data_IF_127346092891
#
_entry.id   IF_127346092891
#
_cell.length_a   1.000
_cell.length_b   1.000
_cell.length_c   1.000
_cell.angle_alpha   90.00
_cell.angle_beta   90.00
_cell.angle_gamma   90.00
#
_symmetry.space_group_name_H-M   'P 1'
#
loop_
_entity.id
_entity.type
_entity.pdbx_description
1 polymer ?
#
# COMPACT_ATOMS: atom_id res chain seq x y z
N UNK A 1 -16.54 25.56 13.88
CA UNK A 1 -15.68 24.90 13.85
C UNK A 1 -15.85 23.66 13.19
N UNK A 2 -15.32 23.74 11.72
CA UNK A 2 -15.75 22.00 11.33
C UNK A 2 -14.40 20.94 11.99
N UNK A 3 -15.12 20.10 11.89
CA UNK A 3 -13.68 19.03 12.36
C UNK A 3 -13.06 18.75 11.10
N UNK A 4 -11.74 18.81 10.85
CA UNK A 4 -10.95 18.41 9.99
C UNK A 4 -11.26 16.90 9.97
N UNK A 5 -11.88 16.22 9.49
CA UNK A 5 -12.11 14.70 9.09
C UNK A 5 -11.12 14.01 8.84
N UNK A 6 -10.03 13.25 9.33
CA UNK A 6 -9.20 12.57 9.26
C UNK A 6 -9.42 11.54 8.01
N UNK A 7 -8.92 11.21 6.90
CA UNK A 7 -9.07 9.56 6.57
C UNK A 7 -8.39 8.50 7.10
N UNK A 8 -8.99 7.86 7.97
CA UNK A 8 -8.38 6.93 8.76
C UNK A 8 -8.88 5.20 8.32
N UNK A 9 -8.03 4.49 8.49
CA UNK A 9 -8.03 3.12 8.82
C UNK A 9 -9.79 2.22 8.61
N UNK A 10 -10.52 3.06 9.30
CA UNK A 10 -11.87 2.48 8.76
C UNK A 10 -12.36 2.83 7.54
N UNK A 11 -11.90 4.03 7.05
CA UNK A 11 -13.00 4.46 6.04
C UNK A 11 -11.91 3.81 4.62
N UNK A 12 -10.97 3.71 4.77
CA UNK A 12 -9.85 3.12 3.86
C UNK A 12 -10.25 1.51 3.59
N UNK A 13 -10.07 0.74 4.35
CA UNK A 13 -10.96 -0.50 4.75
C UNK A 13 -12.42 -0.72 4.08
N UNK A 14 -13.40 0.25 3.95
CA UNK A 14 -14.64 -0.13 3.69
C UNK A 14 -14.49 0.78 2.42
N UNK A 15 -13.63 1.27 1.54
CA UNK A 15 -13.60 1.59 0.46
C UNK A 15 -13.17 0.67 -0.58
N UNK A 16 -11.81 -0.30 0.39
CA UNK A 16 -11.46 -1.52 -0.22
C UNK A 16 -12.30 -2.42 -0.45
N UNK A 17 -13.39 -3.40 0.78
CA UNK A 17 -14.10 -3.96 0.69
C UNK A 17 -15.31 -3.58 -0.97
N UNK A 18 -15.43 -2.49 -0.95
CA UNK A 18 -16.59 -1.70 -1.93
C UNK A 18 -15.94 -2.14 -3.42
N UNK A 19 -14.58 -2.01 -3.58
CA UNK A 19 -13.98 -1.77 -4.61
C UNK A 19 -13.79 -3.21 -5.32
N UNK A 20 -13.38 -4.00 -4.61
CA UNK A 20 -13.10 -5.75 -4.84
C UNK A 20 -13.76 -6.59 -4.32
N UNK A 21 -15.06 -6.94 -5.15
CA UNK A 21 -15.92 -8.05 -4.78
C UNK A 21 -15.33 -9.76 -4.63
N UNK A 22 -14.12 -9.53 -5.65
CA UNK A 22 -13.33 -10.53 -6.26
C UNK A 22 -12.68 -10.99 -4.76
N UNK A 23 -12.01 -10.13 -4.03
CA UNK A 23 -11.87 -10.18 -2.55
C UNK A 23 -12.27 -9.57 -1.14
N UNK A 24 -13.20 -9.55 -1.78
CA UNK A 24 -14.24 -9.23 -0.72
C UNK A 24 -14.25 -9.65 0.52
N UNK A 25 -14.66 -11.40 -0.04
CA UNK A 25 -14.74 -12.49 1.82
C UNK A 25 -13.87 -11.89 2.89
N UNK A 26 -12.64 -12.10 2.27
CA UNK A 26 -11.33 -11.53 2.66
C UNK A 26 -11.32 -10.37 3.65
N UNK A 27 -11.29 -9.42 2.83
CA UNK A 27 -11.24 -8.24 3.16
C UNK A 27 -12.68 -8.02 4.34
N UNK A 28 -13.41 -8.56 4.07
CA UNK A 28 -14.55 -8.67 5.15
C UNK A 28 -14.45 -9.03 6.55
N UNK A 29 -13.59 -10.14 6.10
CA UNK A 29 -12.98 -11.23 7.72
C UNK A 29 -12.03 -10.18 8.61
N UNK A 30 -11.20 -9.27 8.05
CA UNK A 30 -10.45 -7.89 8.58
C UNK A 30 -10.87 -7.16 8.22
N UNK A 31 -11.71 -6.56 8.60
CA UNK A 31 -12.50 -5.33 8.67
C UNK A 31 -12.01 -4.33 9.50
N UNK A 32 -11.45 -3.03 9.55
CA UNK A 32 -10.75 -2.51 10.25
C UNK A 32 -9.16 -2.61 10.70
N UNK A 33 -8.77 -3.16 10.21
CA UNK A 33 -7.07 -3.75 10.15
C UNK A 33 -6.56 -3.72 8.39
N UNK A 34 -6.07 -2.25 8.60
CA UNK A 34 -5.79 -1.95 7.23
C UNK A 34 -4.54 -2.47 6.28
N UNK A 35 -3.61 -3.05 7.59
CA UNK A 35 -2.36 -4.19 6.87
C UNK A 35 -3.11 -5.09 6.01
N UNK A 36 -3.94 -5.47 6.67
CA UNK A 36 -4.50 -7.16 6.65
C UNK A 36 -5.10 -6.63 5.34
N UNK A 37 -5.93 -5.34 5.08
CA UNK A 37 -6.42 -5.13 3.65
C UNK A 37 -5.65 -5.31 2.87
N UNK A 38 -4.27 -4.12 3.25
CA UNK A 38 -3.31 -4.21 1.98
C UNK A 38 -2.36 -5.36 1.67
N UNK A 39 -2.32 -6.36 2.11
CA UNK A 39 -2.02 -7.47 2.46
C UNK A 39 -2.81 -8.55 0.99
N UNK A 40 -3.95 -8.42 1.41
CA UNK A 40 -5.19 -8.78 0.29
C UNK A 40 -4.90 -8.59 -0.93
N UNK A 41 -4.46 -7.02 -1.13
CA UNK A 41 -5.44 -6.42 -2.26
C UNK A 41 -4.25 -6.80 -3.04
N UNK A 42 -1.97 -7.00 -2.08
CA UNK A 42 -1.37 -7.51 -2.67
C UNK A 42 -1.08 -8.83 -3.29
N UNK A 43 -1.75 -10.04 -2.27
CA UNK A 43 -2.11 -11.05 -3.15
C UNK A 43 -2.90 -11.06 -3.82
N UNK A 44 -4.22 -9.87 -4.39
CA UNK A 44 -4.81 -9.89 -5.06
C UNK A 44 -4.39 -9.51 -6.34
N UNK A 45 -2.94 -9.01 -6.46
CA UNK A 45 -2.43 -7.86 -7.64
C UNK A 45 -0.96 -9.50 -8.07
N UNK A 46 -0.77 -10.11 -6.86
CA UNK A 46 -0.06 -11.35 -7.16
C UNK A 46 -0.49 -12.52 -8.22
N UNK A 47 -1.93 -12.56 -7.79
CA UNK A 47 -2.26 -13.43 -7.96
C UNK A 47 -3.57 -13.42 -9.97
N UNK A 48 -3.46 -11.77 -9.93
CA UNK A 48 -4.06 -10.99 -11.18
C UNK A 48 -5.62 -11.07 -10.78
N UNK A 49 -6.20 -11.29 -9.76
CA UNK A 49 -7.71 -11.20 -9.49
C UNK A 49 -8.32 -9.97 -9.41
N UNK A 50 -7.60 -9.20 -9.39
CA UNK A 50 -8.32 -7.46 -9.63
C UNK A 50 -6.61 -6.78 -10.19
N UNK A 51 -7.33 -5.68 -10.50
CA UNK A 51 -7.61 -4.60 -11.79
C UNK A 51 -6.15 -4.03 -11.02
N UNK A 52 -4.21 -4.09 -11.33
CA UNK A 52 -3.45 -3.29 -10.74
C UNK A 52 -3.83 -2.11 -11.06
N UNK A 53 -4.54 -1.70 -12.24
CA UNK A 53 -4.93 -0.14 -12.29
C UNK A 53 -5.63 0.35 -11.68
N UNK A 54 -6.76 -0.23 -10.82
CA UNK A 54 -7.85 0.30 -10.30
C UNK A 54 -7.16 0.28 -8.61
N UNK A 55 -6.02 -0.60 -8.19
CA UNK A 55 -5.34 -0.41 -6.74
C UNK A 55 -4.69 1.02 -6.91
N UNK A 56 -3.64 0.52 -7.72
CA UNK A 56 -2.56 2.02 -7.33
C UNK A 56 -3.30 3.13 -7.91
N UNK A 57 -4.54 3.65 -8.59
CA UNK A 57 -5.36 4.90 -8.80
C UNK A 57 -6.30 4.85 -7.10
N UNK A 58 -6.77 3.41 -6.47
CA UNK A 58 -7.66 4.34 -5.30
C UNK A 58 -6.06 4.50 -4.14
N UNK A 59 -4.81 3.60 -4.27
CA UNK A 59 -3.71 4.04 -3.12
C UNK A 59 -3.64 5.45 -3.65
N UNK A 60 -3.37 5.50 -4.93
CA UNK A 60 -2.88 7.53 -4.99
C UNK A 60 -3.93 8.50 -4.89
N UNK A 61 -5.02 7.74 -4.67
CA UNK A 61 -6.50 8.58 -4.30
C UNK A 61 -6.41 9.24 -2.71
N UNK A 62 -6.29 8.17 -2.05
CA UNK A 62 -6.10 8.31 -0.58
C UNK A 62 -5.08 8.95 -0.13
N UNK A 63 -3.11 8.82 -0.98
CA UNK A 63 -2.78 9.69 -0.58
C UNK A 63 -2.73 10.86 -0.87
N UNK A 64 -2.87 11.37 -1.87
CA UNK A 64 -3.43 12.45 -2.18
C UNK A 64 -3.98 13.07 -1.59
N UNK A 65 -5.15 12.73 -0.24
CA UNK A 65 -5.51 13.59 0.64
C UNK A 65 -4.27 14.25 1.71
N UNK A 66 -5.14 15.51 1.95
CA UNK A 66 -4.59 15.91 2.49
C UNK A 66 -4.53 15.66 3.97
N UNK A 67 -5.38 14.68 4.51
CA UNK A 67 -6.27 14.60 5.92
C UNK A 67 -5.27 13.00 6.31
N UNK A 68 -5.16 12.24 5.36
CA UNK A 68 -4.72 10.65 5.24
C UNK A 68 -4.08 10.45 6.75
N UNK A 69 -4.54 9.35 7.32
CA UNK A 69 -3.48 8.88 8.53
C UNK A 69 -2.04 8.15 8.12
N UNK A 70 -1.41 8.96 9.07
CA UNK A 70 -0.19 7.96 8.99
C UNK A 70 0.22 6.63 8.76
N UNK A 71 -0.89 5.86 9.10
CA UNK A 71 -0.51 4.66 9.29
C UNK A 71 -0.58 4.03 8.25
N UNK A 72 -1.50 4.93 7.00
CA UNK A 72 -2.17 3.89 6.36
C UNK A 72 -0.82 4.03 4.68
N UNK A 73 -0.04 5.49 5.22
CA UNK A 73 1.18 5.37 4.20
C UNK A 73 2.37 4.17 4.90
N UNK A 74 2.15 4.03 6.41
CA UNK A 74 3.21 2.87 6.47
C UNK A 74 2.39 1.68 6.52
N UNK A 75 1.19 1.52 6.78
CA UNK A 75 0.83 0.07 5.87
C UNK A 75 0.90 -0.11 4.54
N UNK A 76 1.05 1.43 3.57
CA UNK A 76 1.86 0.74 2.42
C UNK A 76 3.04 0.40 1.98
N UNK A 77 3.69 1.24 2.78
CA UNK A 77 4.76 0.67 2.63
C UNK A 77 5.60 -0.33 3.29
N UNK A 78 4.77 -1.49 4.46
CA UNK A 78 5.28 -2.38 5.11
C UNK A 78 4.34 -3.45 4.27
N UNK A 79 3.24 -3.70 4.21
CA UNK A 79 2.09 -4.66 4.08
C UNK A 79 1.65 -4.51 2.34
N UNK A 80 1.92 -3.90 1.70
CA UNK A 80 1.54 -4.18 0.42
C UNK A 80 2.05 -5.05 -0.61
N UNK A 81 3.19 -4.13 -1.52
CA UNK A 81 4.06 -5.21 -2.45
C UNK A 81 5.46 -4.16 -2.15
N UNK A 82 6.48 -5.33 -2.65
CA UNK A 82 7.40 -4.57 -2.24
C UNK A 82 8.27 -4.07 -3.75
N UNK A 83 8.86 -2.95 -3.41
CA UNK A 83 9.96 -1.85 -4.89
C UNK A 83 10.29 -2.73 -5.62
N UNK A 84 11.10 -3.92 -5.23
CA UNK A 84 11.78 -4.58 -6.20
C UNK A 84 10.39 -5.89 -6.95
N UNK A 85 9.74 -5.90 -6.34
CA UNK A 85 8.27 -6.98 -6.73
C UNK A 85 7.75 -6.25 -8.12
N UNK A 86 7.51 -5.06 -8.20
CA UNK A 86 6.95 -3.86 -9.55
C UNK A 86 7.40 -4.19 -10.86
N UNK A 87 9.04 -4.69 -10.71
CA UNK A 87 9.46 -5.35 -12.01
C UNK A 87 9.30 -6.72 -12.35
N UNK A 88 9.30 -7.72 -11.44
CA UNK A 88 9.33 -9.17 -11.27
C UNK A 88 7.31 -9.37 -11.59
N UNK A 89 6.72 -8.46 -11.27
CA UNK A 89 4.79 -8.75 -11.41
C UNK A 89 4.40 -7.62 -12.41
N UNK A 90 5.47 -6.87 -13.39
CA UNK A 90 5.11 -6.77 -14.60
C UNK A 90 3.90 -5.18 -13.63
N UNK A 91 4.11 -4.60 -13.11
CA UNK A 91 3.15 -3.64 -12.30
C UNK A 91 4.53 -2.31 -12.80
N UNK A 92 5.89 -2.00 -12.82
CA UNK A 92 6.64 -0.92 -13.45
C UNK A 92 5.92 -0.15 -14.09
N UNK A 93 4.80 0.14 -15.10
CA UNK A 93 4.09 0.78 -15.84
C UNK A 93 2.49 1.02 -15.20
N UNK A 94 2.25 0.16 -14.50
CA UNK A 94 0.87 0.84 -14.04
C UNK A 94 1.21 1.26 -12.81
N UNK A 95 2.21 1.66 -11.38
CA UNK A 95 2.13 1.70 -10.46
C UNK A 95 1.89 3.10 -10.77
N UNK A 96 1.26 3.96 -9.64
CA UNK A 96 1.18 5.65 -9.84
C UNK A 96 2.24 6.32 -8.94
N UNK A 97 2.81 7.39 -9.16
CA UNK A 97 3.84 8.42 -8.89
C UNK A 97 3.74 8.05 -7.18
N UNK A 98 2.34 8.59 -6.38
CA UNK A 98 2.86 8.57 -5.27
C UNK A 98 2.84 7.48 -4.52
N UNK A 99 2.50 6.35 -4.82
CA UNK A 99 2.46 5.01 -4.66
C UNK A 99 4.12 4.57 -5.01
N UNK A 100 4.77 4.65 -6.09
CA UNK A 100 5.91 4.38 -6.20
C UNK A 100 6.85 4.99 -5.52
N UNK A 101 6.68 6.54 -5.09
CA UNK A 101 7.75 6.67 -3.87
C UNK A 101 7.62 6.26 -2.50
N UNK A 102 6.36 6.24 -1.94
CA UNK A 102 6.40 5.34 -0.97
C UNK A 102 6.78 3.61 -0.73
N UNK A 103 6.86 3.30 -1.60
CA UNK A 103 7.83 1.74 -1.89
C UNK A 103 9.06 2.23 -2.17
N UNK A 104 9.73 3.33 -2.82
CA UNK A 104 10.71 3.29 -3.03
C UNK A 104 11.66 3.95 -1.92
N UNK A 105 11.07 4.75 -0.86
CA UNK A 105 11.53 5.16 0.40
C UNK A 105 11.53 4.22 1.11
N UNK A 106 10.64 3.03 1.67
CA UNK A 106 10.84 2.18 2.35
C UNK A 106 12.10 1.09 1.78
N UNK A 107 12.29 0.87 0.21
CA UNK A 107 12.98 -0.01 -0.06
C UNK A 107 14.43 0.27 0.05
N UNK A 108 15.11 1.86 -0.48
CA UNK A 108 16.11 2.71 0.25
C UNK A 108 16.40 2.63 1.44
N UNK A 109 15.49 2.66 2.97
CA UNK A 109 15.39 2.74 4.26
C UNK A 109 15.76 1.04 4.26
N UNK A 110 15.26 -0.05 3.53
CA UNK A 110 15.56 -1.26 3.98
C UNK A 110 17.79 -1.27 3.29
N UNK A 111 17.38 -0.85 2.29
CA UNK A 111 18.86 -1.05 1.89
C UNK A 111 19.86 -0.70 2.89
N UNK A 112 19.54 0.92 3.41
CA UNK A 112 20.95 1.46 4.19
C UNK A 112 20.70 0.22 5.30
N UNK A 113 19.55 -0.39 6.11
CA UNK A 113 19.80 -0.57 7.22
C UNK A 113 20.62 -2.20 7.00
N UNK A 114 20.37 -2.86 6.06
CA UNK A 114 20.90 -4.30 5.32
C UNK A 114 22.65 -3.83 4.86
N UNK A 115 22.48 -2.88 4.04
CA UNK A 115 24.09 -2.90 3.81
C UNK A 115 24.84 -1.97 4.21
N UNK A 116 24.22 -1.15 5.32
CA UNK A 116 25.15 -0.19 6.37
C UNK A 116 25.40 -1.09 7.38
N UNK A 117 25.39 -2.18 7.61
CA UNK A 117 25.62 -3.46 8.32
C UNK A 117 27.28 -3.71 8.30
N UNK A 118 27.68 -3.29 6.57
CA UNK A 118 29.37 -3.70 6.44
C UNK A 118 30.25 -2.80 6.29
N UNK A 119 30.27 -1.96 7.24
CA UNK A 119 30.98 -0.37 7.80
C UNK A 119 31.05 -0.41 8.76
N UNK A 120 32.01 -1.31 9.29
CA UNK A 120 32.82 -1.87 10.17
C UNK A 120 34.23 -1.34 9.59
N UNK A 121 34.47 -0.02 9.38
CA UNK A 121 36.26 0.05 9.08
C UNK A 121 37.05 -0.39 10.15
N UNK A 122 37.71 -1.66 10.43
CA UNK A 122 39.14 -1.27 11.37
C UNK A 122 40.03 -0.39 10.94
#
# INVERSE_FOLDING_TARGET
MGQQQVYGANAFCKDAISNWSVVEPELLEWQDEVHNCLAILADGLRNQTISATEVFCFLESVLSLTDVCPEIENAIAISFIEYSELETLGLSTKVTPSVKDVLKKQYECWQKIHNGAYIWST
#
